data_IF_230511237860
#
_entry.id   IF_230511237860
#
_cell.length_a   1.000
_cell.length_b   1.000
_cell.length_c   1.000
_cell.angle_alpha   90.00
_cell.angle_beta   90.00
_cell.angle_gamma   90.00
#
_symmetry.space_group_name_H-M   'P 1'
#
loop_
_entity.id
_entity.type
_entity.pdbx_description
1 polymer ?
#
# COMPACT_ATOMS: atom_id res chain seq x y z
N UNK A 1 0.27 50.60 3.36
CA UNK A 1 0.04 50.35 4.64
C UNK A 1 0.51 49.11 4.72
N UNK A 2 0.76 49.04 6.07
CA UNK A 2 1.41 48.04 6.67
C UNK A 2 0.31 47.66 7.77
N UNK A 3 0.12 46.44 7.59
CA UNK A 3 -0.77 45.67 8.69
C UNK A 3 0.44 44.47 9.00
N UNK A 4 0.38 44.61 10.09
CA UNK A 4 1.40 43.72 11.05
C UNK A 4 0.23 42.53 11.88
N UNK A 5 0.04 41.70 11.15
CA UNK A 5 -0.29 40.51 11.64
C UNK A 5 0.10 40.09 13.11
N UNK A 6 -0.27 40.27 14.17
CA UNK A 6 0.35 39.36 15.84
C UNK A 6 -0.37 38.49 15.84
N UNK A 7 0.30 36.99 15.79
CA UNK A 7 -0.34 35.69 16.30
C UNK A 7 -0.22 35.43 17.92
N UNK A 8 -1.31 35.22 18.12
CA UNK A 8 -1.54 34.90 19.85
C UNK A 8 -0.57 33.52 19.68
N UNK A 9 0.95 33.70 20.79
CA UNK A 9 1.72 32.51 21.24
C UNK A 9 0.66 31.38 22.24
N UNK A 10 0.60 30.55 21.82
CA UNK A 10 -0.51 29.12 22.50
C UNK A 10 0.78 29.14 24.01
N UNK A 11 -0.14 28.49 25.16
CA UNK A 11 1.22 28.53 26.22
C UNK A 11 0.96 27.33 26.28
N UNK A 12 2.50 27.42 26.51
CA UNK A 12 3.43 25.03 26.21
C UNK A 12 2.68 24.86 28.00
N UNK A 13 2.36 23.75 28.03
CA UNK A 13 2.00 22.95 29.40
C UNK A 13 2.97 22.17 29.50
N UNK A 14 3.46 22.52 30.74
CA UNK A 14 4.82 21.67 31.31
C UNK A 14 3.90 20.11 31.93
N UNK A 15 4.35 18.79 31.09
CA UNK A 15 4.01 17.71 31.27
C UNK A 15 4.49 16.98 32.40
N UNK A 16 5.38 18.04 33.35
CA UNK A 16 6.17 17.33 34.80
C UNK A 16 5.49 17.59 36.40
N UNK A 17 3.77 18.01 36.16
CA UNK A 17 3.04 17.82 37.62
C UNK A 17 1.83 16.97 37.98
N UNK A 18 1.65 15.76 36.97
CA UNK A 18 0.58 14.95 37.17
C UNK A 18 1.00 13.62 38.07
N UNK A 19 2.08 13.76 38.16
CA UNK A 19 3.23 12.06 39.26
C UNK A 19 2.89 12.68 40.56
N UNK A 20 1.83 13.44 41.28
CA UNK A 20 2.19 13.62 42.43
C UNK A 20 0.81 14.02 43.33
N UNK A 21 0.42 12.88 43.57
CA UNK A 21 -0.89 12.58 44.22
C UNK A 21 -1.90 11.44 44.43
N UNK A 22 -1.15 10.46 44.50
CA UNK A 22 -2.01 9.12 45.52
C UNK A 22 -1.50 8.84 46.58
N UNK A 23 -1.92 9.62 48.04
CA UNK A 23 -1.39 9.18 49.03
C UNK A 23 -2.42 7.79 49.25
N UNK A 24 -2.27 6.41 49.62
CA UNK A 24 -3.28 5.61 50.21
C UNK A 24 -2.85 5.78 51.08
N UNK A 25 -3.95 6.23 51.55
CA UNK A 25 -3.88 5.88 53.15
C UNK A 25 -4.57 4.30 53.88
N UNK A 26 -3.69 3.20 54.45
CA UNK A 26 -4.09 1.93 54.61
C UNK A 26 -5.16 2.33 55.80
N UNK A 27 -5.85 1.03 55.85
CA UNK A 27 -6.78 0.39 57.22
C UNK A 27 -6.49 -1.23 56.61
N UNK A 28 -5.94 -1.43 57.71
CA UNK A 28 -5.78 -2.86 57.77
C UNK A 28 -7.05 -3.44 58.58
N UNK A 29 -7.90 -4.65 58.02
CA UNK A 29 -8.59 -5.36 58.76
C UNK A 29 -8.66 -6.54 58.48
N UNK A 30 -8.18 -7.55 59.00
CA UNK A 30 -7.65 -8.98 58.91
C UNK A 30 -9.25 -9.89 58.84
N UNK A 31 -9.57 -10.73 57.98
CA UNK A 31 -10.37 -10.92 57.94
C UNK A 31 -9.89 -12.73 57.49
N UNK A 32 -9.55 -13.69 57.92
CA UNK A 32 -9.20 -15.05 56.91
C UNK A 32 -10.60 -15.73 56.45
N UNK A 33 -10.82 -15.38 55.78
CA UNK A 33 -11.51 -17.17 55.18
C UNK A 33 -11.29 -17.75 54.13
N UNK A 34 -11.01 -19.01 53.60
CA UNK A 34 -10.32 -19.83 52.97
C UNK A 34 -11.41 -19.54 51.88
N UNK A 35 -10.74 -19.74 50.39
CA UNK A 35 -11.36 -20.67 49.65
C UNK A 35 -10.75 -20.65 48.02
N UNK A 36 -9.83 -21.27 47.54
CA UNK A 36 -9.41 -21.24 46.36
C UNK A 36 -10.07 -21.78 45.61
N UNK A 37 -9.53 -20.59 44.64
CA UNK A 37 -10.55 -20.09 43.65
C UNK A 37 -8.95 -19.85 42.04
N UNK A 38 -8.38 -20.61 41.74
CA UNK A 38 -7.43 -20.04 40.94
C UNK A 38 -7.88 -19.84 39.88
N UNK A 39 -8.20 -18.54 39.47
CA UNK A 39 -8.66 -17.89 37.95
C UNK A 39 -7.64 -17.67 37.62
N UNK A 40 -7.38 -18.59 36.36
CA UNK A 40 -6.28 -17.29 35.54
C UNK A 40 -6.95 -17.18 34.66
N UNK A 41 -6.74 -15.87 34.94
CA UNK A 41 -6.96 -14.63 33.85
C UNK A 41 -5.84 -14.64 33.00
N UNK A 42 -6.17 -15.51 32.00
CA UNK A 42 -5.22 -15.07 31.17
C UNK A 42 -5.53 -14.27 30.09
N UNK A 43 -5.06 -12.90 30.63
CA UNK A 43 -4.67 -11.74 29.54
C UNK A 43 -4.09 -11.71 28.24
N UNK A 44 -4.93 -12.56 26.89
CA UNK A 44 -4.47 -12.52 25.75
C UNK A 44 -4.58 -11.01 25.13
N UNK A 45 -3.34 -10.34 25.50
CA UNK A 45 -2.62 -9.16 25.05
C UNK A 45 -3.03 -9.56 23.20
N UNK A 46 -3.80 -9.30 22.58
CA UNK A 46 -3.58 -8.89 21.15
C UNK A 46 -3.01 -7.96 20.66
N UNK A 47 -1.62 -8.63 20.39
CA UNK A 47 -0.57 -7.40 20.02
C UNK A 47 -0.82 -7.47 18.53
N UNK A 48 -1.94 -6.18 18.09
CA UNK A 48 -2.15 -5.93 17.31
C UNK A 48 -0.82 -5.74 16.59
N UNK A 49 -0.39 -6.86 15.77
CA UNK A 49 1.30 -6.60 14.61
C UNK A 49 0.75 -5.60 14.03
N UNK A 50 1.33 -4.08 13.73
CA UNK A 50 1.24 -3.03 13.55
C UNK A 50 2.47 -4.04 11.88
N UNK A 51 1.28 -4.48 10.94
CA UNK A 51 2.09 -4.55 9.89
C UNK A 51 3.15 -3.12 9.25
N UNK A 52 3.96 -2.96 9.47
CA UNK A 52 4.35 -1.93 8.82
C UNK A 52 4.13 -2.06 7.31
N UNK A 53 4.00 -0.52 7.14
CA UNK A 53 3.75 -0.76 5.51
C UNK A 53 5.07 -0.58 4.54
N UNK A 54 4.48 -1.38 3.78
CA UNK A 54 5.77 -2.05 2.67
C UNK A 54 6.16 -0.95 1.97
N UNK A 55 4.97 0.09 1.43
CA UNK A 55 4.99 1.22 0.53
C UNK A 55 5.10 2.31 1.71
N UNK A 56 5.76 3.53 0.79
CA UNK A 56 5.59 4.81 1.10
C UNK A 56 5.38 6.01 0.22
N UNK A 57 4.53 6.91 0.35
CA UNK A 57 4.52 7.84 -0.42
C UNK A 57 5.99 9.24 0.31
N UNK A 58 6.81 9.62 -0.75
CA UNK A 58 7.76 10.90 -0.25
C UNK A 58 8.00 11.53 -1.71
N UNK A 59 8.76 12.99 -1.26
CA UNK A 59 9.02 13.70 -2.68
C UNK A 59 10.41 13.03 -2.50
N UNK A 60 10.90 12.42 -4.27
CA UNK A 60 12.46 11.78 -4.37
C UNK A 60 13.33 13.03 -4.11
N UNK A 61 14.58 12.75 -4.46
CA UNK A 61 15.62 13.87 -4.62
C UNK A 61 15.28 15.32 -5.73
N UNK A 62 14.79 14.91 -6.37
CA UNK A 62 14.31 16.00 -7.43
C UNK A 62 12.96 16.52 -7.21
N UNK A 63 12.37 16.71 -6.19
CA UNK A 63 11.10 16.86 -5.47
C UNK A 63 9.82 16.20 -6.00
N UNK A 64 10.22 15.09 -6.87
CA UNK A 64 8.89 14.54 -7.33
C UNK A 64 8.27 13.59 -6.52
N UNK A 65 7.01 13.41 -6.20
CA UNK A 65 6.18 12.35 -5.57
C UNK A 65 6.46 11.20 -5.93
N UNK A 66 6.84 10.26 -5.17
CA UNK A 66 7.63 8.77 -5.52
C UNK A 66 7.07 8.13 -5.14
N UNK A 67 6.25 7.01 -4.70
CA UNK A 67 6.10 5.27 -3.98
C UNK A 67 7.13 4.60 -4.27
N UNK A 68 7.41 4.69 -2.98
CA UNK A 68 8.66 3.90 -2.63
C UNK A 68 8.49 2.70 -2.10
N UNK A 69 9.41 1.19 -1.77
CA UNK A 69 9.05 0.06 -1.12
C UNK A 69 10.50 0.32 -0.07
N UNK A 70 10.05 0.02 1.19
CA UNK A 70 11.11 -0.10 1.84
C UNK A 70 11.75 -1.84 1.87
N UNK A 71 13.20 -1.54 1.68
CA UNK A 71 13.84 -3.03 1.70
C UNK A 71 14.65 -3.30 3.01
N UNK A 72 15.02 -4.37 2.27
CA UNK A 72 16.66 -4.35 3.52
C UNK A 72 17.98 -3.39 3.55
N UNK A 73 17.90 -3.02 2.27
CA UNK A 73 18.66 -1.91 1.71
C UNK A 73 18.37 -0.59 1.56
N UNK A 74 17.41 -0.06 1.94
CA UNK A 74 16.42 1.16 2.30
C UNK A 74 15.43 1.77 1.25
N UNK A 75 15.12 2.62 0.92
CA UNK A 75 14.22 3.17 0.15
C UNK A 75 14.33 2.64 -1.42
N UNK A 76 13.35 1.71 -2.09
CA UNK A 76 13.83 1.40 -3.69
C UNK A 76 12.57 2.26 -4.06
N UNK A 77 12.73 3.50 -4.86
CA UNK A 77 11.69 3.68 -5.76
C UNK A 77 11.06 3.00 -6.66
N UNK A 78 9.90 2.92 -6.82
CA UNK A 78 8.99 1.99 -7.10
C UNK A 78 7.88 3.01 -8.41
N UNK A 79 7.19 3.75 -7.66
CA UNK A 79 6.61 4.72 -9.09
C UNK A 79 6.70 6.27 -8.52
N UNK A 80 7.21 6.64 -9.87
CA UNK A 80 7.26 7.74 -9.91
C UNK A 80 5.92 8.82 -10.49
N UNK A 81 5.22 10.18 -9.70
CA UNK A 81 4.31 10.74 -10.26
C UNK A 81 4.62 12.16 -10.63
N UNK A 82 4.66 12.12 -12.14
CA UNK A 82 5.00 13.13 -12.87
C UNK A 82 3.89 13.75 -13.24
N UNK A 83 2.99 13.12 -14.15
CA UNK A 83 1.84 13.54 -14.77
C UNK A 83 0.77 14.46 -14.12
N UNK A 84 0.51 15.74 -14.54
CA UNK A 84 -0.50 16.64 -13.57
C UNK A 84 -1.35 17.16 -13.93
N UNK A 85 -2.06 16.35 -15.46
CA UNK A 85 -2.91 16.85 -15.91
C UNK A 85 -4.22 16.46 -15.74
N UNK A 86 -4.59 15.75 -14.40
CA UNK A 86 -5.86 15.22 -13.86
C UNK A 86 -6.43 16.18 -12.90
N UNK A 87 -7.89 16.83 -13.52
CA UNK A 87 -8.34 17.18 -12.49
C UNK A 87 -8.79 17.11 -11.09
N UNK A 88 -8.17 17.76 -10.21
CA UNK A 88 -8.31 17.51 -8.72
C UNK A 88 -7.39 16.10 -8.43
N UNK A 89 -6.70 15.54 -9.00
CA UNK A 89 -5.67 14.75 -8.85
C UNK A 89 -4.32 14.71 -9.10
N UNK A 90 -3.35 15.76 -8.20
CA UNK A 90 -2.37 16.12 -8.16
C UNK A 90 -1.10 15.04 -8.08
N UNK A 91 -0.48 15.02 -8.35
CA UNK A 91 0.63 13.85 -8.38
C UNK A 91 1.00 13.17 -6.99
N UNK A 92 1.28 14.34 -5.91
CA UNK A 92 0.69 14.25 -4.56
C UNK A 92 0.27 12.83 -4.15
N UNK A 93 -1.21 13.68 -4.44
CA UNK A 93 -2.38 12.93 -4.07
C UNK A 93 -2.74 11.63 -4.55
N UNK A 94 -2.28 11.36 -6.13
CA UNK A 94 -1.91 10.16 -6.58
C UNK A 94 -0.93 9.12 -5.71
N UNK A 95 0.03 9.95 -5.39
CA UNK A 95 0.85 9.15 -4.83
C UNK A 95 0.62 8.39 -3.45
N UNK A 96 0.36 9.37 -2.63
CA UNK A 96 -0.40 8.68 -1.17
C UNK A 96 -1.70 7.96 -1.22
N UNK A 97 -2.53 8.09 -2.31
CA UNK A 97 -3.95 7.09 -2.56
C UNK A 97 -3.22 5.76 -2.77
N UNK A 98 -2.93 6.03 -4.04
CA UNK A 98 -2.23 4.61 -4.96
C UNK A 98 -1.51 3.84 -3.32
N UNK A 99 -0.11 4.47 -2.88
CA UNK A 99 0.35 3.93 -1.91
C UNK A 99 -0.25 3.20 -1.04
N UNK A 100 -1.40 3.48 -0.18
CA UNK A 100 -2.50 3.52 0.47
C UNK A 100 -3.07 1.89 -0.08
N UNK A 101 -3.20 2.48 -1.27
CA UNK A 101 -3.67 1.07 -1.97
C UNK A 101 -3.20 0.13 -1.79
N UNK A 102 -1.97 0.10 -2.05
CA UNK A 102 -0.74 -0.93 -2.32
C UNK A 102 -1.02 -1.34 -1.11
N UNK A 103 -0.64 -0.94 0.08
CA UNK A 103 -0.22 -1.46 1.30
C UNK A 103 -1.69 -1.93 2.16
N UNK A 104 -2.54 -1.98 1.59
CA UNK A 104 -3.72 -2.72 2.10
C UNK A 104 -3.94 -4.03 1.76
N UNK A 105 -3.78 -3.56 -0.07
CA UNK A 105 -4.43 -4.99 -1.24
C UNK A 105 -2.71 -6.06 -0.46
N UNK A 106 -1.96 -5.70 -0.14
CA UNK A 106 -0.89 -6.84 -0.73
C UNK A 106 -0.70 -6.89 0.97
N UNK A 107 -1.53 -6.47 1.66
CA UNK A 107 -1.47 -7.12 3.22
C UNK A 107 -3.11 -7.58 3.40
N UNK A 108 -4.19 -7.74 2.21
CA UNK A 108 -4.95 -8.81 2.01
C UNK A 108 -4.78 -9.79 1.09
N UNK A 109 -3.46 -10.04 0.71
CA UNK A 109 -2.92 -11.11 0.08
C UNK A 109 -3.11 -10.90 -1.67
N UNK A 110 -3.13 -9.46 -2.24
CA UNK A 110 -2.71 -9.50 -3.80
C UNK A 110 -1.39 -9.36 -4.06
N UNK A 111 -1.42 -10.04 -5.02
CA UNK A 111 0.58 -10.35 -5.29
C UNK A 111 0.75 -9.39 -6.61
N UNK A 112 -0.14 -9.71 -7.87
CA UNK A 112 0.28 -8.99 -9.18
C UNK A 112 -0.43 -7.72 -8.82
N UNK A 113 0.41 -6.34 -9.79
CA UNK A 113 -0.56 -5.27 -10.62
C UNK A 113 -0.64 -5.67 -11.85
N UNK A 114 -1.54 -5.65 -12.51
CA UNK A 114 -2.36 -5.93 -14.02
C UNK A 114 -3.18 -4.50 -14.13
N UNK A 115 -3.96 -5.01 -15.43
CA UNK A 115 -4.88 -4.13 -16.04
C UNK A 115 -5.94 -4.83 -16.42
N UNK A 116 -6.72 -3.79 -16.54
CA UNK A 116 -8.35 -4.41 -17.21
C UNK A 116 -9.56 -3.54 -17.02
N UNK A 117 -10.34 -3.96 -16.94
CA UNK A 117 -11.41 -3.22 -17.26
C UNK A 117 -12.39 -3.30 -15.60
N UNK A 118 -13.09 -1.92 -14.86
CA UNK A 118 -13.93 -2.83 -13.85
C UNK A 118 -14.83 -1.38 -14.03
N UNK A 119 -16.04 -1.61 -13.62
CA UNK A 119 -16.85 -0.76 -13.58
C UNK A 119 -17.26 -0.17 -15.20
N UNK A 120 -16.87 -0.89 -16.08
CA UNK A 120 -16.69 0.07 -17.62
C UNK A 120 -15.48 0.96 -17.82
N UNK A 121 -14.60 0.84 -16.73
CA UNK A 121 -13.39 1.88 -16.81
C UNK A 121 -12.40 0.99 -17.30
N UNK A 122 -11.49 1.23 -18.16
CA UNK A 122 -9.52 1.12 -18.11
C UNK A 122 -9.00 1.05 -17.05
N UNK A 123 -8.43 0.43 -16.17
CA UNK A 123 -7.72 0.92 -14.81
C UNK A 123 -6.40 -0.27 -14.92
N UNK A 124 -5.61 0.69 -13.88
CA UNK A 124 -4.43 -0.82 -13.05
C UNK A 124 -4.98 -1.24 -12.07
N UNK A 125 -5.11 -2.60 -11.72
CA UNK A 125 -5.65 -3.22 -10.41
C UNK A 125 -4.68 -3.95 -10.02
N UNK A 126 -4.85 -4.57 -8.88
CA UNK A 126 -4.31 -5.77 -8.55
C UNK A 126 -5.08 -7.07 -8.45
N UNK A 127 -4.48 -8.35 -8.11
CA UNK A 127 -4.62 -9.54 -8.02
C UNK A 127 -3.88 -10.53 -7.10
N UNK A 128 -4.70 -11.69 -6.65
CA UNK A 128 -4.03 -12.52 -5.95
C UNK A 128 -3.00 -13.61 -7.06
N UNK A 129 -3.91 -13.89 -7.88
CA UNK A 129 -3.28 -14.78 -8.86
C UNK A 129 -3.01 -14.26 -10.47
N UNK A 130 -1.90 -14.66 -11.22
CA UNK A 130 -1.66 -14.50 -12.53
C UNK A 130 -2.80 -15.53 -13.30
N UNK A 131 -3.17 -14.49 -14.59
CA UNK A 131 -4.10 -14.95 -15.42
C UNK A 131 -5.43 -14.55 -14.95
N UNK A 132 -5.34 -14.20 -13.52
CA UNK A 132 -6.80 -14.03 -12.66
C UNK A 132 -7.30 -11.90 -13.21
N UNK A 133 -8.28 -11.89 -13.67
CA UNK A 133 -9.18 -10.40 -13.45
C UNK A 133 -8.48 -9.47 -12.80
N UNK A 134 -9.23 -8.13 -13.03
CA UNK A 134 -8.98 -7.15 -11.49
C UNK A 134 -9.59 -7.53 -10.58
N UNK A 135 -9.45 -7.35 -9.48
CA UNK A 135 -10.10 -7.48 -8.16
C UNK A 135 -10.10 -6.74 -6.99
N UNK A 136 -8.75 -5.90 -7.10
CA UNK A 136 -8.30 -4.23 -6.46
C UNK A 136 -7.92 -3.18 -7.08
N UNK A 137 -8.90 -1.91 -7.24
CA UNK A 137 -8.60 -1.19 -7.94
C UNK A 137 -7.44 -0.15 -7.31
N UNK A 138 -6.31 -0.21 -8.39
CA UNK A 138 -5.02 0.92 -7.84
C UNK A 138 -5.68 2.25 -8.65
N UNK A 139 -5.78 2.52 -9.52
CA UNK A 139 -6.41 3.48 -10.43
C UNK A 139 -7.15 3.56 -11.54
N UNK A 140 -7.98 4.40 -11.86
CA UNK A 140 -8.65 4.36 -13.46
C UNK A 140 -7.47 5.06 -13.95
N UNK A 141 -7.60 4.67 -15.93
CA UNK A 141 -7.38 4.87 -16.55
C UNK A 141 -7.76 6.15 -16.91
N UNK A 142 -7.11 6.91 -18.29
CA UNK A 142 -7.83 8.10 -18.92
C UNK A 142 -9.05 7.27 -20.02
N UNK A 143 -9.71 8.00 -20.57
CA UNK A 143 -10.28 7.29 -21.51
C UNK A 143 -9.29 7.37 -23.05
N UNK A 144 -8.80 6.03 -23.87
CA UNK A 144 -8.33 5.87 -24.98
C UNK A 144 -6.75 5.48 -24.42
N UNK A 145 -6.34 5.33 -23.18
CA UNK A 145 -5.10 4.86 -22.28
C UNK A 145 -5.37 3.35 -23.01
N UNK A 146 -4.15 2.93 -23.04
CA UNK A 146 -3.39 1.31 -23.24
C UNK A 146 -3.52 0.76 -22.06
N UNK A 147 -3.91 0.33 -21.34
CA UNK A 147 -3.52 -0.68 -20.04
C UNK A 147 -2.16 -1.19 -19.64
N UNK A 148 -2.11 -1.64 -21.02
CA UNK A 148 -0.67 -2.93 -21.19
C UNK A 148 0.67 -1.63 -21.52
N UNK A 149 0.72 -0.31 -21.86
CA UNK A 149 1.77 0.48 -22.39
C UNK A 149 1.67 1.06 -21.08
N UNK A 150 0.76 1.79 -20.38
CA UNK A 150 0.33 2.19 -19.13
C UNK A 150 1.64 1.32 -17.95
N UNK A 151 0.70 0.25 -17.76
CA UNK A 151 1.49 -0.73 -16.95
C UNK A 151 3.21 -0.71 -17.43
N UNK A 152 3.44 -0.93 -18.09
CA UNK A 152 4.96 -1.18 -18.37
C UNK A 152 5.33 0.26 -18.33
N UNK A 153 5.37 1.29 -18.55
CA UNK A 153 5.56 1.96 -18.32
C UNK A 153 5.86 2.93 -16.93
N UNK A 154 4.63 2.93 -16.30
CA UNK A 154 4.72 2.57 -14.81
C UNK A 154 5.71 2.31 -13.93
N UNK A 155 5.72 1.02 -14.07
CA UNK A 155 6.69 -0.06 -13.66
C UNK A 155 8.31 -0.39 -14.53
N UNK A 156 8.14 0.67 -15.47
CA UNK A 156 9.55 0.56 -16.37
C UNK A 156 9.61 -1.01 -16.47
N UNK A 157 8.55 -1.33 -17.17
CA UNK A 157 9.10 -2.73 -17.43
C UNK A 157 9.78 -3.10 -19.23
N UNK A 158 11.06 -3.39 -19.03
CA UNK A 158 11.64 -4.16 -20.37
C UNK A 158 11.68 -5.57 -20.83
N UNK A 159 11.92 -5.85 -21.95
CA UNK A 159 12.35 -7.67 -21.96
C UNK A 159 12.80 -8.35 -21.09
N UNK A 160 14.01 -7.99 -20.26
CA UNK A 160 14.72 -8.48 -19.30
C UNK A 160 13.56 -9.04 -17.91
N UNK A 161 12.57 -8.38 -18.02
CA UNK A 161 11.77 -8.62 -16.77
C UNK A 161 10.62 -9.69 -16.85
N UNK A 162 10.28 -10.42 -18.15
CA UNK A 162 9.63 -10.88 -18.30
C UNK A 162 9.99 -12.38 -18.29
N UNK A 163 9.26 -13.23 -17.28
CA UNK A 163 9.78 -14.60 -17.37
C UNK A 163 9.60 -15.11 -18.50
N UNK A 164 8.72 -15.27 -18.78
CA UNK A 164 8.60 -15.47 -20.31
C UNK A 164 8.26 -14.69 -21.98
N UNK A 165 9.57 -14.48 -22.53
CA UNK A 165 9.85 -13.55 -23.69
C UNK A 165 8.37 -13.82 -24.69
N UNK A 166 7.21 -13.42 -24.28
CA UNK A 166 6.15 -13.78 -25.44
C UNK A 166 6.51 -12.86 -26.74
N UNK A 167 6.54 -13.57 -27.75
CA UNK A 167 6.70 -12.47 -29.02
C UNK A 167 5.62 -12.38 -29.11
N UNK A 168 5.37 -10.86 -29.45
CA UNK A 168 4.13 -10.04 -29.20
C UNK A 168 3.25 -10.00 -30.03
N UNK A 169 2.90 -11.22 -30.75
CA UNK A 169 2.01 -11.75 -31.92
C UNK A 169 0.50 -11.91 -31.13
N UNK A 170 0.28 -12.39 -30.21
CA UNK A 170 -0.59 -12.04 -29.33
C UNK A 170 -1.18 -11.23 -28.63
N UNK A 171 -1.08 -10.08 -28.69
CA UNK A 171 -1.50 -9.16 -27.85
C UNK A 171 -2.87 -9.00 -26.88
N UNK A 172 -3.29 -10.30 -26.73
CA UNK A 172 -4.53 -10.21 -25.81
C UNK A 172 -4.89 -10.57 -24.61
N UNK A 173 -3.22 -11.17 -24.29
CA UNK A 173 -2.90 -11.25 -22.80
C UNK A 173 -2.26 -10.39 -21.85
N UNK A 174 -2.88 -10.40 -20.87
CA UNK A 174 -2.73 -8.89 -19.75
C UNK A 174 -1.16 -9.40 -19.04
N UNK A 175 -0.83 -8.35 -18.81
CA UNK A 175 0.79 -8.56 -17.84
C UNK A 175 0.51 -8.52 -16.77
N UNK A 176 1.16 -9.13 -16.18
CA UNK A 176 1.07 -9.50 -14.71
C UNK A 176 2.82 -8.89 -14.04
N UNK A 177 2.57 -8.37 -13.15
CA UNK A 177 3.41 -7.96 -12.40
C UNK A 177 3.51 -8.29 -10.80
N UNK A 178 4.38 -9.41 -11.18
CA UNK A 178 4.96 -9.69 -9.62
C UNK A 178 5.64 -9.05 -8.29
N UNK A 179 4.89 -8.51 -7.37
CA UNK A 179 5.22 -7.03 -6.43
C UNK A 179 5.95 -8.34 -5.21
N UNK A 180 6.25 -9.55 -5.38
CA UNK A 180 6.77 -10.26 -4.24
C UNK A 180 8.12 -10.59 -4.96
N UNK A 181 7.91 -11.05 -5.94
CA UNK A 181 9.36 -11.09 -6.79
C UNK A 181 10.49 -9.57 -6.91
N UNK A 182 9.75 -8.60 -7.45
CA UNK A 182 10.64 -7.45 -7.42
C UNK A 182 11.10 -7.16 -5.76
N UNK A 183 10.13 -7.35 -5.06
CA UNK A 183 10.35 -6.97 -3.43
C UNK A 183 11.96 -7.88 -2.81
N UNK A 184 11.82 -8.62 -3.10
CA UNK A 184 13.04 -9.89 -3.41
C UNK A 184 13.94 -9.95 -4.34
N UNK A 185 14.13 -8.65 -4.70
CA UNK A 185 15.15 -7.90 -5.76
C UNK A 185 15.31 -9.01 -7.30
N UNK A 186 14.59 -10.22 -7.45
CA UNK A 186 14.50 -10.58 -8.80
C UNK A 186 14.29 -9.68 -10.26
N UNK A 187 15.34 -10.08 -11.15
CA UNK A 187 15.16 -9.42 -12.39
C UNK A 187 14.18 -9.79 -13.02
N UNK A 188 13.47 -11.37 -13.34
CA UNK A 188 12.31 -11.39 -13.71
C UNK A 188 10.63 -11.08 -12.88
N UNK A 189 10.31 -9.78 -13.12
CA UNK A 189 9.37 -9.63 -12.41
C UNK A 189 7.70 -9.45 -12.92
N UNK A 190 7.87 -9.66 -13.88
CA UNK A 190 6.72 -9.66 -14.89
C UNK A 190 6.37 -11.01 -15.82
N UNK A 191 4.79 -11.47 -15.91
CA UNK A 191 4.45 -12.37 -16.63
C UNK A 191 3.73 -12.11 -17.85
N UNK A 192 3.39 -12.97 -18.54
CA UNK A 192 2.40 -12.81 -19.61
C UNK A 192 1.34 -13.86 -19.33
N UNK A 193 -0.17 -13.71 -19.11
CA UNK A 193 -1.13 -14.89 -18.42
C UNK A 193 -2.49 -14.59 -19.52
N UNK A 194 -3.08 -15.84 -20.10
CA UNK A 194 -4.05 -15.45 -20.88
C UNK A 194 -5.09 -16.34 -19.98
N UNK A 195 -6.17 -15.68 -19.49
CA UNK A 195 -7.21 -16.58 -18.92
C UNK A 195 -7.62 -17.48 -20.31
N UNK A 196 -7.79 -18.69 -19.44
CA UNK A 196 -8.26 -19.56 -20.72
C UNK A 196 -9.91 -19.51 -20.96
N UNK A 197 -9.85 -19.09 -22.06
CA UNK A 197 -11.19 -19.08 -22.59
C UNK A 197 -11.70 -20.18 -22.70
N UNK A 198 -12.43 -20.81 -21.73
CA UNK A 198 -13.68 -21.75 -22.25
C UNK A 198 -14.07 -21.85 -23.47
N UNK A 199 -13.27 -22.68 -24.38
CA UNK A 199 -13.82 -22.86 -25.51
C UNK A 199 -15.45 -23.69 -24.97
N UNK A 200 -16.70 -23.17 -25.11
CA UNK A 200 -18.00 -23.54 -25.22
C UNK A 200 -17.79 -24.13 -26.78
N UNK A 201 -17.78 -25.26 -27.16
CA UNK A 201 -17.82 -26.30 -28.31
C UNK A 201 -19.13 -26.04 -28.18
N UNK A 202 -19.72 -25.54 -28.71
CA UNK A 202 -21.18 -26.01 -28.91
C UNK A 202 -20.90 -27.14 -30.33
#
# INVERSE_FOLDING_TARGET
>A
VNISIIIPKAPVTDSKEVVRRMKFHGSISVFIASALAVGCVVVVSDFAQATSDTFVCQSNRNGTPTTFAKTSNGLREFIRWTYDGFRGYTPSRRCTEVTNRLNRYIASGSRYITYGTMSNRSVICMTNKSGAGCTDLLYTLKPGDDGREVLRDLLRLNRENFKNDPRIESSSCPVYFDINAWLAGENQTANVACTPQNNLIE
#
